data_IF_906008001379
#
_entry.id   IF_906008001379
#
_cell.length_a   1.000
_cell.length_b   1.000
_cell.length_c   1.000
_cell.angle_alpha   90.00
_cell.angle_beta   90.00
_cell.angle_gamma   90.00
#
_symmetry.space_group_name_H-M   'P 1'
#
loop_
_entity.id
_entity.type
_entity.pdbx_description
1 polymer ?
#
# COMPACT_ATOMS: atom_id res chain seq x y z
N UNK A 1 -5.98 3.64 -4.43
CA UNK A 1 -4.38 3.66 -4.44
C UNK A 1 -3.39 4.34 -5.12
N UNK A 2 -4.19 3.95 -6.73
CA UNK A 2 -3.52 4.88 -8.02
C UNK A 2 -2.87 5.97 -7.32
N UNK A 3 -3.99 7.19 -6.97
CA UNK A 3 -3.84 8.35 -6.71
C UNK A 3 -2.46 8.90 -6.17
N UNK A 4 -2.57 7.92 -5.30
CA UNK A 4 -1.35 8.25 -4.04
C UNK A 4 -0.26 7.40 -4.80
N UNK A 5 -0.12 6.53 -5.91
CA UNK A 5 1.12 6.07 -6.42
C UNK A 5 1.62 7.35 -7.27
N UNK A 6 0.67 7.63 -7.94
CA UNK A 6 0.89 8.74 -8.81
C UNK A 6 1.67 9.84 -8.09
N UNK A 7 1.17 10.49 -7.08
CA UNK A 7 1.66 11.14 -6.15
C UNK A 7 3.20 11.25 -5.85
N UNK A 8 3.11 9.45 -5.25
CA UNK A 8 4.54 9.77 -4.74
C UNK A 8 5.83 9.69 -5.72
N UNK A 9 5.02 9.05 -7.38
CA UNK A 9 5.91 8.95 -8.40
C UNK A 9 6.46 10.65 -9.14
N UNK A 10 5.46 11.71 -8.32
CA UNK A 10 5.79 12.94 -9.09
C UNK A 10 6.63 13.83 -7.88
N UNK A 11 6.39 13.28 -6.55
CA UNK A 11 7.82 13.52 -5.88
C UNK A 11 9.54 13.09 -6.16
N UNK A 12 9.35 11.64 -7.23
CA UNK A 12 10.79 11.64 -7.70
C UNK A 12 10.72 9.71 -7.50
N UNK A 13 9.94 9.63 -6.75
CA UNK A 13 10.16 7.71 -6.45
C UNK A 13 9.61 7.00 -7.78
N UNK A 14 10.67 5.67 -7.79
CA UNK A 14 9.99 5.00 -9.33
C UNK A 14 8.84 4.22 -8.55
N UNK A 15 7.87 3.62 -9.39
CA UNK A 15 6.49 2.99 -9.12
C UNK A 15 7.18 2.21 -8.20
N UNK A 16 8.24 1.46 -8.39
CA UNK A 16 8.56 0.01 -7.10
C UNK A 16 8.78 1.15 -5.92
N UNK A 17 9.36 1.90 -5.54
CA UNK A 17 9.74 2.87 -4.55
C UNK A 17 8.26 3.49 -3.47
N UNK A 18 7.72 3.57 -5.05
CA UNK A 18 6.12 4.06 -4.66
C UNK A 18 5.03 2.79 -3.33
N UNK A 19 5.37 1.81 -4.77
CA UNK A 19 4.73 0.73 -3.35
C UNK A 19 5.58 0.40 -2.31
N UNK A 20 6.30 -0.15 -2.34
CA UNK A 20 7.22 0.23 -1.27
C UNK A 20 7.32 0.64 -0.08
N UNK A 21 6.83 2.20 0.07
CA UNK A 21 6.64 3.15 0.72
C UNK A 21 5.44 3.14 1.45
N UNK A 22 4.19 2.79 0.37
CA UNK A 22 3.07 2.22 0.97
C UNK A 22 2.94 1.08 2.20
N UNK A 23 3.71 0.77 1.41
CA UNK A 23 3.69 -0.94 2.02
C UNK A 23 4.73 -0.92 3.84
N UNK A 24 5.68 0.27 3.78
CA UNK A 24 6.32 0.56 4.92
C UNK A 24 5.21 1.42 6.01
N UNK A 25 4.30 1.96 5.49
CA UNK A 25 3.53 3.16 5.80
C UNK A 25 2.57 2.25 6.33
N UNK A 26 1.86 0.96 5.88
CA UNK A 26 0.76 0.46 6.38
C UNK A 26 1.54 -0.64 7.66
N UNK A 27 2.64 -1.20 7.26
CA UNK A 27 2.88 -1.99 8.72
C UNK A 27 3.20 -0.87 9.77
N UNK A 28 3.99 0.10 9.59
CA UNK A 28 4.03 0.92 10.85
C UNK A 28 2.70 1.62 11.50
N UNK A 29 1.70 1.89 10.35
CA UNK A 29 0.17 2.06 10.98
C UNK A 29 -0.33 1.05 12.03
N UNK A 30 -0.07 -0.03 11.42
CA UNK A 30 -0.38 -1.35 12.44
C UNK A 30 0.46 -1.46 13.53
N UNK A 31 1.78 -1.50 13.45
CA UNK A 31 2.44 -1.44 14.70
C UNK A 31 1.87 -0.36 15.53
N UNK A 32 1.45 0.85 15.43
CA UNK A 32 1.30 2.07 16.68
C UNK A 32 0.16 1.98 16.74
N UNK A 33 -1.08 1.44 15.81
CA UNK A 33 -2.51 1.34 16.26
C UNK A 33 -2.93 0.18 16.18
N UNK A 34 -2.71 -0.69 16.80
CA UNK A 34 -2.74 -2.49 16.55
C UNK A 34 -4.42 -2.69 16.34
N UNK A 35 -5.27 -1.78 17.29
CA UNK A 35 -6.70 -1.97 17.27
C UNK A 35 -7.25 -1.70 16.25
N UNK A 36 -6.59 -0.85 14.80
CA UNK A 36 -7.17 -0.65 13.97
C UNK A 36 -6.42 -1.51 12.77
N UNK A 37 -5.50 -2.23 13.18
CA UNK A 37 -4.88 -3.08 11.95
C UNK A 37 -5.68 -3.95 11.23
N UNK A 38 -6.64 -4.54 11.53
CA UNK A 38 -8.08 -5.11 10.53
C UNK A 38 -8.64 -4.23 9.87
N UNK A 39 -8.85 -2.94 10.34
CA UNK A 39 -9.60 -2.16 9.19
C UNK A 39 -8.48 -1.40 8.25
N UNK A 40 -6.74 -1.77 8.60
CA UNK A 40 -6.32 -1.01 7.99
C UNK A 40 -6.01 -2.23 6.81
N UNK A 41 -5.78 -3.91 7.04
CA UNK A 41 -5.90 -4.19 6.48
C UNK A 41 -7.12 -4.52 4.97
N UNK A 42 -8.22 -4.29 5.74
CA UNK A 42 -9.58 -4.56 4.53
C UNK A 42 -9.17 -2.99 3.41
N UNK A 43 -8.60 -1.91 3.97
CA UNK A 43 -8.90 -0.58 3.18
C UNK A 43 -7.57 -0.69 1.94
N UNK A 44 -6.22 -1.59 2.36
CA UNK A 44 -5.58 -1.84 1.38
C UNK A 44 -5.93 -2.82 0.84
N UNK A 45 -6.37 -4.26 1.16
CA UNK A 45 -7.27 -5.60 0.06
C UNK A 45 -8.00 -4.98 -0.56
N UNK A 46 -8.88 -3.82 -0.78
CA UNK A 46 -9.80 -2.99 -1.27
C UNK A 46 -9.28 -2.16 -2.42
N UNK A 47 -7.96 -1.05 -1.66
CA UNK A 47 -7.88 -0.34 -2.62
C UNK A 47 -6.36 -0.40 -3.43
N UNK A 48 -5.49 -1.33 -2.44
CA UNK A 48 -4.12 -1.40 -2.74
C UNK A 48 -3.88 -2.12 -4.20
N UNK A 49 -2.54 -1.80 -4.39
CA UNK A 49 -2.02 -2.52 -5.67
C UNK A 49 -2.59 -4.33 -5.64
N UNK A 50 -3.50 -5.03 -6.25
CA UNK A 50 -3.82 -6.37 -6.69
C UNK A 50 -2.38 -6.79 -6.97
N UNK A 51 -1.43 -7.77 -6.16
CA UNK A 51 -0.75 -8.06 -7.02
C UNK A 51 -0.67 -9.02 -8.36
N UNK A 52 0.04 -8.63 -9.39
CA UNK A 52 -0.28 -9.67 -10.64
C UNK A 52 -0.31 -10.94 -10.03
N UNK A 53 0.24 -11.11 -9.32
CA UNK A 53 0.70 -13.24 -9.34
C UNK A 53 -0.69 -13.77 -8.67
N UNK A 54 -1.53 -13.48 -8.51
CA UNK A 54 -2.63 -13.71 -8.16
C UNK A 54 -3.76 -14.01 -9.12
N UNK A 55 -3.63 -13.59 -10.67
CA UNK A 55 -3.74 -13.93 -11.68
C UNK A 55 -3.08 -15.36 -12.19
N UNK A 56 -2.42 -15.92 -11.53
CA UNK A 56 -1.80 -16.91 -12.44
C UNK A 56 -2.07 -18.36 -11.24
N UNK A 57 -2.61 -18.13 -10.34
CA UNK A 57 -3.59 -20.03 -9.87
C UNK A 57 -4.72 -19.41 -10.06
#
# INVERSE_FOLDING_TARGET
MQDLINRLMAEGLTEQQAYKSIEVIKNFAKEKFPIFGGAIDKLFDKYGPKDEDDFLD
#
